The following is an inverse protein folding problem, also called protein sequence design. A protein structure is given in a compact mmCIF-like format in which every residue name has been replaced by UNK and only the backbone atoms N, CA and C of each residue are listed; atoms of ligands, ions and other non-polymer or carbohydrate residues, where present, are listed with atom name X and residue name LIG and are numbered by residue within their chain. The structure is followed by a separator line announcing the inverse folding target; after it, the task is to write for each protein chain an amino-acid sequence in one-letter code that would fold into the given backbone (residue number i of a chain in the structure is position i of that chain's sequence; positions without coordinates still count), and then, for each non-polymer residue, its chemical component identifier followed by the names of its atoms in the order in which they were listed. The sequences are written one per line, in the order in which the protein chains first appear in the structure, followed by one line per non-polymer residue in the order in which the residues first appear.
data_IF_623460173617
#
_entry.id   IF_623460173617
#
_cell.length_a   1.000
_cell.length_b   1.000
_cell.length_c   1.000
_cell.angle_alpha   90.00
_cell.angle_beta   90.00
_cell.angle_gamma   90.00
#
_symmetry.space_group_name_H-M   'P 1'
#
loop_
_entity.id
_entity.type
_entity.pdbx_description
1 polymer ?
#
# COMPACT_ATOMS: atom_id res chain seq x y z
N UNK A 1 -11.58 -47.75 -11.94
CA UNK A 1 -12.74 -46.79 -12.01
C UNK A 1 -11.70 -45.62 -11.34
N UNK A 2 -10.45 -45.34 -11.89
CA UNK A 2 -10.19 -43.91 -10.97
C UNK A 2 -9.55 -43.02 -11.85
N UNK A 3 -10.61 -42.45 -11.59
CA UNK A 3 -10.32 -40.74 -12.60
C UNK A 3 -9.52 -39.89 -11.88
N UNK A 4 -8.24 -39.99 -13.03
CA UNK A 4 -7.83 -38.26 -12.72
C UNK A 4 -7.84 -37.30 -11.81
N UNK A 5 -7.56 -37.03 -10.61
CA UNK A 5 -7.07 -35.73 -9.65
C UNK A 5 -6.16 -35.05 -10.91
N UNK A 6 -6.26 -34.55 -12.01
CA UNK A 6 -6.26 -33.30 -12.89
C UNK A 6 -5.77 -32.39 -11.92
N UNK A 7 -4.41 -32.57 -10.98
CA UNK A 7 -3.52 -31.15 -10.78
C UNK A 7 -3.94 -30.11 -11.45
N UNK A 8 -5.21 -28.85 -11.21
CA UNK A 8 -5.03 -27.98 -11.78
C UNK A 8 -3.84 -26.94 -11.49
N UNK A 9 -2.60 -26.90 -11.41
CA UNK A 9 -1.44 -26.29 -10.92
C UNK A 9 -1.35 -25.25 -11.52
N UNK A 10 -2.23 -24.19 -11.04
CA UNK A 10 -2.00 -22.50 -11.47
C UNK A 10 -1.25 -22.40 -11.54
N UNK A 11 -0.66 -21.82 -13.01
CA UNK A 11 1.18 -21.68 -13.20
C UNK A 11 1.00 -20.51 -12.49
N UNK A 12 1.80 -20.35 -11.97
CA UNK A 12 2.30 -19.01 -10.88
C UNK A 12 3.21 -18.27 -11.75
N UNK A 13 2.54 -16.70 -11.97
CA UNK A 13 3.43 -15.75 -12.71
C UNK A 13 4.46 -14.91 -11.95
N UNK A 14 5.69 -15.94 -11.77
CA UNK A 14 6.85 -14.85 -11.59
C UNK A 14 7.31 -13.83 -11.21
N UNK A 15 7.05 -12.96 -12.78
CA UNK A 15 6.79 -11.66 -13.38
C UNK A 15 5.99 -10.59 -12.48
N UNK A 16 4.86 -10.89 -11.85
CA UNK A 16 3.88 -10.05 -11.01
C UNK A 16 4.91 -10.83 -9.85
N UNK A 17 4.95 -11.46 -9.33
CA UNK A 17 5.71 -11.82 -7.83
C UNK A 17 6.49 -10.71 -7.80
N UNK A 18 7.61 -10.71 -8.60
CA UNK A 18 8.95 -9.81 -8.85
C UNK A 18 8.32 -8.40 -8.67
N UNK A 19 7.50 -8.34 -9.51
CA UNK A 19 6.63 -6.39 -9.62
C UNK A 19 5.87 -6.37 -8.23
N UNK A 20 5.73 -7.53 -7.69
CA UNK A 20 5.28 -7.58 -6.29
C UNK A 20 6.39 -6.80 -5.17
N UNK A 21 7.31 -7.70 -5.26
CA UNK A 21 8.14 -7.31 -4.48
C UNK A 21 9.14 -5.82 -4.56
N UNK A 22 9.38 -6.12 -6.23
CA UNK A 22 10.11 -4.49 -6.51
C UNK A 22 8.78 -3.24 -5.85
N UNK A 23 7.46 -3.67 -6.06
CA UNK A 23 6.39 -2.38 -5.08
C UNK A 23 7.14 -2.37 -4.13
N UNK A 24 7.04 -3.44 -3.20
CA UNK A 24 7.45 -3.29 -1.53
C UNK A 24 8.30 -2.51 -1.19
N UNK A 25 9.09 -3.05 -1.62
CA UNK A 25 10.63 -1.93 -2.02
C UNK A 25 10.38 -0.35 -2.32
N UNK A 26 10.06 -0.47 -3.04
CA UNK A 26 9.82 1.48 -3.17
C UNK A 26 8.83 2.04 -2.30
N UNK A 27 7.51 1.25 -1.61
CA UNK A 27 6.79 1.80 -1.05
C UNK A 27 7.53 2.03 0.30
N UNK A 28 8.57 1.37 1.16
CA UNK A 28 9.63 1.24 2.31
C UNK A 28 10.66 2.53 1.55
N UNK A 29 11.10 2.75 0.61
CA UNK A 29 11.62 3.59 0.15
C UNK A 29 10.75 5.30 -0.01
N UNK A 30 9.77 5.36 -0.64
CA UNK A 30 9.24 6.26 -0.46
C UNK A 30 8.74 6.61 0.54
N UNK A 31 8.47 6.17 1.90
CA UNK A 31 8.05 6.73 3.52
C UNK A 31 9.53 6.68 4.13
N UNK A 32 10.75 6.57 3.73
CA UNK A 32 12.14 6.79 4.30
C UNK A 32 12.16 7.79 3.62
N UNK A 33 12.35 8.21 2.71
CA UNK A 33 12.66 9.24 1.96
C UNK A 33 11.89 10.52 2.09
N UNK A 34 10.89 10.28 2.66
CA UNK A 34 9.23 11.32 2.43
C UNK A 34 9.54 11.54 4.21
N UNK A 35 9.86 11.03 4.28
CA UNK A 35 9.96 10.94 6.15
C UNK A 35 11.12 11.52 6.77
N UNK A 36 12.58 11.81 5.58
CA UNK A 36 13.93 12.63 5.36
C UNK A 36 13.87 13.63 5.17
N UNK A 37 14.64 15.30 6.31
CA UNK A 37 14.75 16.30 5.74
C UNK A 37 15.33 16.76 4.38
N UNK A 38 15.41 15.90 3.95
CA UNK A 38 16.25 16.24 2.40
C UNK A 38 15.46 16.83 1.27
N UNK A 39 14.09 17.17 1.85
CA UNK A 39 13.39 17.77 0.75
C UNK A 39 13.39 19.41 1.44
N UNK A 40 14.31 19.54 2.50
CA UNK A 40 14.73 20.94 2.96
C UNK A 40 16.15 21.80 2.62
N UNK A 41 16.98 20.39 1.96
CA UNK A 41 17.98 20.88 1.65
C UNK A 41 18.43 21.78 0.28
N UNK A 42 19.65 22.35 0.08
CA UNK A 42 19.27 22.83 -1.12
C UNK A 42 19.40 22.25 -2.30
N UNK A 43 18.29 22.64 -3.72
CA UNK A 43 18.11 21.96 -4.71
C UNK A 43 19.38 22.07 -5.59
N UNK A 44 20.64 22.68 -5.76
CA UNK A 44 22.29 22.11 -5.74
C UNK A 44 22.77 21.41 -5.90
N UNK A 45 22.33 20.92 -4.29
CA UNK A 45 23.26 19.38 -3.56
C UNK A 45 22.75 18.38 -4.48
N UNK A 46 23.85 17.74 -4.76
CA UNK A 46 23.37 16.33 -5.56
C UNK A 46 23.21 15.37 -4.56
N UNK A 47 22.87 15.64 -3.44
CA UNK A 47 22.39 14.51 -2.43
C UNK A 47 20.89 14.43 -2.18
N UNK A 48 20.02 15.66 -2.45
CA UNK A 48 18.91 16.41 -3.00
C UNK A 48 18.78 15.93 -4.47
N UNK A 49 19.40 15.93 -5.41
CA UNK A 49 18.83 15.45 -6.55
C UNK A 49 18.85 14.15 -6.87
N UNK A 50 19.77 13.45 -6.02
CA UNK A 50 19.75 11.89 -5.94
C UNK A 50 18.50 10.92 -5.65
N UNK A 51 18.21 11.49 -3.95
CA UNK A 51 16.62 11.50 -3.43
C UNK A 51 15.78 12.09 -4.26
N UNK A 52 15.77 12.72 -4.82
CA UNK A 52 14.06 13.96 -5.65
C UNK A 52 14.04 12.93 -6.70
N UNK A 53 15.21 12.47 -6.97
CA UNK A 53 14.60 11.33 -8.48
C UNK A 53 14.13 9.95 -7.67
N UNK A 54 14.78 9.67 -7.01
CA UNK A 54 14.01 8.41 -6.47
C UNK A 54 13.19 8.52 -5.84
N UNK A 55 12.86 9.70 -5.02
CA UNK A 55 11.54 9.84 -4.76
C UNK A 55 9.85 9.55 -6.26
N UNK A 56 10.53 10.60 -7.05
CA UNK A 56 9.73 10.17 -8.12
C UNK A 56 9.04 8.87 -8.95
N UNK A 57 10.81 8.33 -8.83
CA UNK A 57 10.59 6.99 -9.29
C UNK A 57 9.62 6.12 -8.29
N UNK A 58 10.33 6.00 -6.84
CA UNK A 58 8.78 5.70 -6.08
C UNK A 58 7.93 5.83 -5.72
N UNK A 59 7.15 7.00 -6.77
CA UNK A 59 6.25 7.36 -6.29
C UNK A 59 4.99 6.82 -6.94
N UNK A 60 4.78 5.94 -7.93
CA UNK A 60 3.87 5.09 -8.25
C UNK A 60 4.11 4.12 -7.61
N UNK A 61 4.64 3.47 -6.72
CA UNK A 61 4.40 2.39 -5.76
C UNK A 61 3.92 1.89 -5.57
N UNK A 62 2.48 2.44 -4.74
CA UNK A 62 1.38 2.28 -4.04
C UNK A 62 0.84 1.71 -4.97
N UNK A 63 0.01 2.11 -6.19
CA UNK A 63 -0.77 1.97 -7.31
C UNK A 63 -0.18 0.58 -7.98
N UNK A 64 1.09 0.55 -7.95
CA UNK A 64 1.76 -0.98 -8.47
C UNK A 64 1.68 -2.17 -7.20
N UNK A 65 1.61 -1.92 -6.30
CA UNK A 65 1.13 -2.76 -4.53
C UNK A 65 -0.16 -3.26 -5.01
N UNK A 66 -1.33 -1.89 -4.99
CA UNK A 66 -2.55 -2.69 -5.23
C UNK A 66 -2.76 -3.43 -6.61
N UNK A 67 -2.63 -3.22 -7.04
CA UNK A 67 -2.71 -3.43 -9.11
C UNK A 67 -1.97 -5.42 -8.52
N UNK A 68 -0.88 -5.51 -8.35
CA UNK A 68 -0.44 -6.84 -8.12
C UNK A 68 -1.44 -7.64 -7.49
N UNK A 69 -1.54 -6.70 -5.99
CA UNK A 69 -2.34 -7.41 -4.69
C UNK A 69 -3.78 -7.26 -5.36
N UNK A 70 -4.39 -6.72 -6.24
CA UNK A 70 -5.59 -7.25 -6.92
C UNK A 70 -5.77 -8.30 -7.95
N UNK A 71 -4.71 -8.24 -8.94
CA UNK A 71 -4.34 -9.50 -9.96
C UNK A 71 -4.50 -10.81 -9.19
N UNK A 72 -3.42 -10.85 -7.96
CA UNK A 72 -3.37 -12.07 -7.20
C UNK A 72 -4.22 -12.58 -6.60
N UNK A 73 -5.34 -11.51 -6.37
CA UNK A 73 -7.10 -12.15 -5.27
C UNK A 73 -8.25 -12.35 -6.29
N UNK A 74 -7.65 -11.95 -7.47
CA UNK A 74 -9.18 -12.01 -7.75
C UNK A 74 -9.79 -13.37 -8.45
N UNK A 75 -9.30 -14.33 -8.51
CA UNK A 75 -9.09 -15.96 -8.59
C UNK A 75 -9.19 -16.23 -7.75
N UNK A 76 -8.97 -15.65 -6.51
CA UNK A 76 -8.65 -16.97 -5.32
C UNK A 76 -9.78 -17.10 -4.39
N UNK A 77 -10.35 -18.28 -3.79
CA UNK A 77 -11.30 -18.04 -3.00
C UNK A 77 -11.62 -17.25 -1.65
N UNK A 78 -12.37 -16.00 -1.97
CA UNK A 78 -12.67 -15.01 -0.80
C UNK A 78 -12.46 -16.15 0.16
N UNK A 79 -12.20 -15.49 1.92
CA UNK A 79 -12.38 -16.12 3.13
C UNK A 79 -12.17 -14.88 4.23
N UNK A 80 -13.68 -14.33 4.45
CA UNK A 80 -13.55 -13.48 5.54
C UNK A 80 -12.56 -13.59 6.60
N UNK A 81 -12.32 -14.85 6.82
CA UNK A 81 -11.23 -14.51 8.02
C UNK A 81 -10.05 -14.31 8.06
N UNK A 82 -9.63 -14.70 6.34
CA UNK A 82 -7.88 -14.05 6.30
C UNK A 82 -7.49 -12.66 6.60
N UNK A 83 -8.48 -11.66 6.92
CA UNK A 83 -7.70 -10.30 7.14
C UNK A 83 -7.70 -10.31 8.55
N UNK A 84 -7.85 -11.52 9.44
CA UNK A 84 -7.23 -11.42 11.02
C UNK A 84 -6.10 -11.63 11.10
N UNK A 85 -5.46 -12.84 10.73
CA UNK A 85 -3.81 -12.93 10.58
C UNK A 85 -3.14 -11.63 10.05
N UNK A 86 -3.85 -11.23 9.20
CA UNK A 86 -2.83 -9.96 8.68
C UNK A 86 -3.43 -8.58 9.61
N UNK A 87 -4.38 -8.74 10.36
CA UNK A 87 -4.21 -8.06 11.15
C UNK A 87 -3.23 -7.78 12.87
N UNK A 88 -3.42 -9.28 13.11
CA UNK A 88 -2.61 -9.65 13.87
C UNK A 88 -1.18 -9.52 13.95
N UNK A 89 -0.87 -9.59 13.05
CA UNK A 89 0.49 -9.03 12.14
C UNK A 89 0.90 -7.71 12.20
N UNK A 90 -0.14 -7.01 11.74
CA UNK A 90 0.58 -5.45 11.35
C UNK A 90 -0.09 -5.09 13.43
N UNK A 91 -1.02 -5.28 13.78
CA UNK A 91 -0.66 -5.31 15.50
C UNK A 91 0.46 -5.49 15.91
N UNK A 92 0.55 -6.32 15.95
CA UNK A 92 1.93 -7.13 16.79
C UNK A 92 3.41 -6.54 16.37
N UNK A 93 3.80 -6.58 14.74
CA UNK A 93 4.71 -5.66 14.50
C UNK A 93 4.80 -4.31 15.14
N UNK A 94 3.32 -3.63 14.51
CA UNK A 94 3.35 -2.66 15.41
C UNK A 94 3.63 -2.02 16.55
N UNK A 95 3.70 -2.82 17.65
CA UNK A 95 3.15 -2.84 19.14
C UNK A 95 4.92 -3.45 19.25
N UNK A 96 5.31 -4.38 18.91
CA UNK A 96 6.53 -4.83 19.05
C UNK A 96 7.68 -3.67 18.51
N UNK A 97 7.46 -2.93 17.81
CA UNK A 97 8.72 -2.02 17.20
C UNK A 97 8.36 -0.77 18.05
N UNK A 98 7.11 -0.20 18.59
CA UNK A 98 7.17 0.65 19.58
C UNK A 98 8.13 0.25 20.97
N UNK A 99 7.69 -1.20 21.39
CA UNK A 99 8.42 -1.55 22.91
C UNK A 99 10.22 -1.79 22.52
N UNK A 100 10.71 -1.92 21.45
CA UNK A 100 11.80 -2.11 21.11
C UNK A 100 12.64 -0.35 21.24
N UNK A 101 11.76 0.62 20.77
CA UNK A 101 11.75 1.70 20.54
C UNK A 101 12.26 2.41 21.79
N UNK A 102 11.54 1.55 22.88
CA UNK A 102 10.81 2.75 24.39
C UNK A 102 12.24 1.70 25.46
N UNK A 103 12.89 0.46 24.95
CA UNK A 103 13.78 -0.71 25.51
C UNK A 103 15.07 -0.18 25.30
N UNK A 104 15.23 0.04 24.12
CA UNK A 104 16.40 0.23 23.95
C UNK A 104 16.91 1.75 24.07
N UNK A 105 18.26 1.83 24.30
CA UNK A 105 18.53 3.53 25.17
C UNK A 105 18.71 4.73 24.04
N UNK A 106 19.62 3.76 23.01
CA UNK A 106 20.03 4.24 21.83
C UNK A 106 18.80 4.48 20.88
N UNK A 107 17.37 4.05 21.07
CA UNK A 107 16.35 4.69 20.24
C UNK A 107 15.74 5.25 20.85
N UNK A 108 15.95 4.83 22.04
CA UNK A 108 14.68 6.20 22.74
C UNK A 108 15.36 7.57 22.76
N UNK A 109 16.51 8.25 22.05
CA UNK A 109 17.46 9.47 22.05
C UNK A 109 16.63 9.90 20.92
N UNK A 110 16.33 9.14 20.02
CA UNK A 110 15.87 9.26 18.63
C UNK A 110 13.56 10.12 18.16
N UNK A 111 13.42 8.60 19.58
CA UNK A 111 11.69 9.25 19.59
C UNK A 111 11.31 8.49 21.38
N UNK A 112 11.02 9.70 22.00
CA UNK A 112 10.22 8.78 23.61
C UNK A 112 9.26 8.62 22.83
N UNK A 113 8.95 7.10 23.43
CA UNK A 113 7.54 6.35 23.15
C UNK A 113 6.91 6.38 24.52
N UNK A 114 5.73 6.51 24.49
CA UNK A 114 4.70 7.20 25.52
C UNK A 114 3.71 5.45 25.74
N UNK A 115 3.64 5.16 26.88
CA UNK A 115 2.95 4.17 27.28
C UNK A 115 1.44 4.18 26.47
N UNK A 116 0.62 5.31 25.84
CA UNK A 116 -0.27 5.51 25.13
C UNK A 116 -0.03 5.44 23.70
N UNK A 117 1.03 5.72 23.33
CA UNK A 117 1.11 5.11 21.45
C UNK A 117 1.53 3.69 21.87
N UNK A 118 2.02 2.98 22.35
CA UNK A 118 1.97 1.59 22.70
C UNK A 118 0.52 0.95 22.44
N UNK A 119 -0.03 1.50 23.29
CA UNK A 119 -1.69 0.81 23.57
C UNK A 119 -1.91 1.34 21.99
N UNK A 120 -2.09 2.47 21.72
CA UNK A 120 -2.81 2.61 20.38
C UNK A 120 -2.04 2.02 18.93
N UNK A 121 -0.61 1.43 18.90
CA UNK A 121 -0.04 0.71 18.23
C UNK A 121 -0.74 -0.41 18.42
N UNK A 122 -1.04 -1.18 19.11
CA UNK A 122 -1.78 -2.20 19.43
C UNK A 122 -3.03 -2.36 19.31
N UNK A 123 -3.68 -1.65 19.82
CA UNK A 123 -5.50 -1.30 19.70
C UNK A 123 -5.81 -0.65 18.34
N UNK A 124 -4.95 0.29 18.22
CA UNK A 124 -5.65 1.15 16.69
C UNK A 124 -4.72 1.43 15.81
N UNK A 125 -4.16 0.23 15.22
CA UNK A 125 -3.69 0.43 13.57
C UNK A 125 -4.14 0.88 12.46
N UNK A 126 -5.37 0.24 12.77
CA UNK A 126 -6.36 0.83 11.53
C UNK A 126 -7.00 2.07 11.87
N UNK A 127 -7.41 2.76 12.88
CA UNK A 127 -7.87 3.95 13.09
C UNK A 127 -6.69 5.21 12.64
N UNK A 128 -5.42 4.85 12.86
CA UNK A 128 -4.30 5.89 13.05
C UNK A 128 -4.15 6.03 11.97
N UNK A 129 -3.72 7.39 11.37
CA UNK A 129 -3.25 8.14 10.21
C UNK A 129 -1.80 7.09 9.36
N UNK A 130 -1.23 6.83 10.87
CA UNK A 130 0.02 6.22 9.85
C UNK A 130 -0.11 5.02 9.59
N UNK A 131 -1.14 3.96 9.22
CA UNK A 131 -1.54 3.21 8.22
C UNK A 131 -2.23 3.09 7.34
N UNK A 132 -2.30 4.28 6.78
CA UNK A 132 -3.68 4.70 6.05
C UNK A 132 -3.78 3.70 4.61
N UNK A 133 -3.26 3.17 4.11
CA UNK A 133 -3.43 2.17 3.23
C UNK A 133 -3.84 1.00 3.70
N UNK A 134 -3.61 0.07 4.74
CA UNK A 134 -4.28 -0.51 5.61
C UNK A 134 -5.68 -0.43 6.02
N UNK A 135 -5.62 0.94 6.42
CA UNK A 135 -7.35 1.03 6.44
C UNK A 135 -7.91 0.98 5.51
N UNK A 136 -7.30 1.60 4.79
CA UNK A 136 -8.03 1.59 3.27
C UNK A 136 -8.24 0.29 2.69
N UNK A 137 -7.42 -0.79 2.58
CA UNK A 137 -7.38 -2.00 2.60
C UNK A 137 -8.19 -2.98 3.38
N UNK A 138 -8.68 -2.83 4.81
CA UNK A 138 -9.30 -3.10 5.47
C UNK A 138 -10.91 -3.33 5.05
N UNK A 139 -11.07 -2.06 4.75
CA UNK A 139 -12.81 -1.59 4.08
C UNK A 139 -12.97 -2.39 3.02
N UNK A 140 -11.52 -2.20 2.03
CA UNK A 140 -12.10 -2.47 0.57
C UNK A 140 -11.87 -3.87 1.12
N UNK A 141 -11.32 -4.87 1.44
CA UNK A 141 -11.38 -6.21 2.23
C UNK A 141 -12.92 -6.80 2.23
N UNK A 142 -14.03 -6.13 2.21
CA UNK A 142 -15.34 -6.79 2.85
C UNK A 142 -16.23 -6.19 1.10
N UNK A 143 -15.58 -5.55 1.10
CA UNK A 143 -16.21 -5.35 -0.89
C UNK A 143 -15.38 -6.17 -1.90
N UNK A 144 -14.03 -6.61 -1.46
CA UNK A 144 -13.45 -8.00 -2.10
C UNK A 144 -14.67 -8.82 -3.10
N UNK A 145 -15.66 -9.31 -2.44
CA UNK A 145 -16.48 -10.46 -3.67
C UNK A 145 -17.17 -10.14 -4.22
N UNK A 146 -17.25 -8.60 -4.16
CA UNK A 146 -18.79 -7.96 -4.68
C UNK A 146 -17.59 -7.29 -5.90
N UNK A 147 -16.84 -7.04 -5.82
CA UNK A 147 -15.64 -6.57 -6.78
C UNK A 147 -15.31 -7.43 -7.81
N UNK A 148 -15.10 -8.96 -7.01
CA UNK A 148 -14.68 -10.00 -8.08
C UNK A 148 -16.00 -10.58 -8.31
N UNK A 149 -16.92 -10.61 -8.09
CA UNK A 149 -18.13 -11.25 -9.13
C UNK A 149 -18.54 -10.44 -10.13
N UNK A 150 -18.18 -8.76 -9.51
CA UNK A 150 -18.54 -7.71 -11.01
C UNK A 150 -17.29 -7.71 -12.36
N UNK A 151 -15.66 -8.01 -11.71
CA UNK A 151 -15.29 -8.32 -12.88
C UNK A 151 -15.22 -9.43 -13.31
N UNK A 152 -15.54 -10.25 -12.89
CA UNK A 152 -16.14 -11.52 -13.99
C UNK A 152 -17.47 -11.72 -14.67
N UNK A 153 -18.02 -10.84 -14.39
CA UNK A 153 -19.12 -10.19 -15.61
C UNK A 153 -19.27 -9.34 -16.62
N UNK A 154 -18.82 -8.73 -16.32
CA UNK A 154 -18.16 -7.80 -17.34
C UNK A 154 -17.20 -8.39 -18.52
N UNK A 155 -17.34 -7.65 -19.67
CA UNK A 155 -16.59 -7.83 -21.12
C UNK A 155 -15.33 -7.02 -21.18
N UNK A 156 -14.30 -7.80 -22.16
CA UNK A 156 -13.25 -6.85 -22.16
C UNK A 156 -13.21 -5.35 -22.63
N UNK A 157 -14.12 -4.87 -23.24
CA UNK A 157 -14.92 -3.64 -23.73
C UNK A 157 -15.53 -2.62 -22.42
N UNK A 158 -16.11 -3.32 -21.44
CA UNK A 158 -16.39 -2.74 -20.24
C UNK A 158 -15.33 -2.22 -19.36
N UNK A 159 -14.61 -3.72 -19.43
CA UNK A 159 -12.84 -3.41 -18.63
C UNK A 159 -12.13 -2.38 -19.16
N UNK A 160 -12.14 -2.35 -20.30
CA UNK A 160 -10.93 -0.83 -20.86
C UNK A 160 -11.77 0.21 -20.63
N UNK A 161 -13.38 0.70 -20.53
CA UNK A 161 -13.94 1.37 -20.39
C UNK A 161 -13.94 1.89 -19.16
N UNK A 162 -14.20 0.65 -18.22
CA UNK A 162 -13.64 0.69 -16.61
C UNK A 162 -12.27 1.55 -16.09
N UNK A 163 -11.52 0.90 -17.10
CA UNK A 163 -9.95 1.59 -16.72
C UNK A 163 -10.04 3.12 -17.34
N UNK A 164 -10.60 3.36 -18.12
CA UNK A 164 -10.33 4.46 -18.70
C UNK A 164 -11.19 5.81 -17.70
N UNK A 165 -12.18 5.53 -17.40
CA UNK A 165 -12.78 6.27 -16.21
C UNK A 165 -12.28 6.42 -14.74
N UNK A 166 -11.27 5.37 -14.43
CA UNK A 166 -10.31 5.44 -13.65
C UNK A 166 -9.08 5.92 -13.72
N UNK A 167 -8.82 6.24 -14.85
CA UNK A 167 -7.51 7.21 -14.97
C UNK A 167 -7.83 8.51 -15.13
N UNK A 168 -9.17 8.87 -15.70
CA UNK A 168 -9.65 10.56 -15.86
C UNK A 168 -9.93 10.67 -14.34
N UNK A 169 -10.61 10.04 -13.82
CA UNK A 169 -11.01 10.55 -12.78
C UNK A 169 -10.26 11.29 -11.71
N UNK A 170 -8.75 10.41 -11.74
CA UNK A 170 -7.97 11.26 -11.31
C UNK A 170 -6.97 12.36 -11.84
N UNK A 171 -7.47 12.30 -13.21
CA UNK A 171 -7.27 13.78 -14.06
C UNK A 171 -7.56 14.79 -13.99
N UNK A 172 -8.81 14.45 -13.66
CA UNK A 172 -9.54 16.00 -13.01
C UNK A 172 -9.73 16.74 -11.66
N UNK A 173 -9.29 15.14 -10.58
CA UNK A 173 -9.04 15.68 -9.75
C UNK A 173 -7.42 16.86 -9.83
N UNK A 174 -6.68 15.98 -10.95
CA UNK A 174 -5.17 16.96 -10.21
C UNK A 174 -5.38 18.54 -10.92
N UNK A 175 -6.85 18.69 -11.61
CA UNK A 175 -6.51 19.82 -12.18
C UNK A 175 -7.50 20.90 -11.30
N UNK A 176 -8.82 20.33 -10.56
CA UNK A 176 -9.06 20.63 -9.47
C UNK A 176 -8.14 21.15 -8.36
N UNK A 177 -7.00 20.50 -8.10
CA UNK A 177 -6.18 20.74 -6.83
C UNK A 177 -4.89 22.05 -7.50
N UNK A 178 -4.70 22.17 -9.02
CA UNK A 178 -4.00 23.05 -9.68
C UNK A 178 -4.89 24.71 -9.20
N UNK A 179 -6.02 24.47 -9.81
CA UNK A 179 -6.91 25.59 -10.09
C UNK A 179 -7.10 25.86 -8.60
N UNK A 180 -6.91 25.19 -7.47
CA UNK A 180 -7.04 25.68 -5.60
C UNK A 180 -5.81 26.88 -5.30
N UNK A 181 -5.15 25.97 -6.01
CA UNK A 181 -3.38 26.64 -5.82
C UNK A 181 -3.21 27.88 -6.57
N UNK A 182 -3.72 28.18 -7.25
CA UNK A 182 -3.65 29.29 -8.56
C UNK A 182 -4.54 30.34 -7.59
N UNK A 183 -6.00 30.06 -7.21
CA UNK A 183 -6.18 31.10 -6.56
C UNK A 183 -6.42 31.55 -4.87
N UNK A 184 -5.26 31.19 -4.42
CA UNK A 184 -4.41 31.49 -3.29
C UNK A 184 -3.17 32.05 -3.62
N UNK A 185 -2.80 32.58 -4.84
CA UNK A 185 -2.05 34.22 -4.92
C UNK A 185 -3.38 35.34 -5.31
#
# INVERSE_FOLDING_TARGET
MEQNKINNERKRNYGIDILKMVSMFMVIQLHIIGKSKIVNKNPKDTNFLISYFMLIYAYCAVNLFAMTSGYLIVNTKYSRFKIIPTWLNVSYYAGLINVLFKIIPVLSTYHTVTNIEIIKAYLTPVTSKYYWYFTCYFALYFFIPYINQMLHSIDKKQHKELIITIIFDKFSDSNSFINFYDNKK
#
